data_IF_853591644782
#
_entry.id   IF_853591644782
#
_cell.length_a   1.000
_cell.length_b   1.000
_cell.length_c   1.000
_cell.angle_alpha   90.00
_cell.angle_beta   90.00
_cell.angle_gamma   90.00
#
_symmetry.space_group_name_H-M   'P 1'
#
loop_
_entity.id
_entity.type
_entity.pdbx_description
1 polymer ?
#
# COMPACT_ATOMS: atom_id res chain seq x y z
N UNK A 1 -23.35 -27.36 67.55
CA UNK A 1 -23.54 -26.63 66.88
C UNK A 1 -22.93 -25.39 66.17
N UNK A 2 -22.09 -25.28 65.25
CA UNK A 2 -21.44 -24.10 64.35
C UNK A 2 -20.27 -25.59 63.63
N UNK A 3 -20.79 -25.95 62.25
CA UNK A 3 -19.90 -25.84 61.35
C UNK A 3 -19.01 -24.55 60.68
N UNK A 4 -18.02 -25.23 60.84
CA UNK A 4 -16.21 -24.72 59.87
C UNK A 4 -16.70 -24.31 58.30
N UNK A 5 -17.01 -22.89 57.93
CA UNK A 5 -17.07 -23.01 56.65
C UNK A 5 -16.01 -22.59 56.56
N UNK A 6 -14.81 -23.21 55.39
CA UNK A 6 -14.00 -22.95 54.66
C UNK A 6 -13.89 -22.07 53.73
N UNK A 7 -14.00 -20.95 53.10
CA UNK A 7 -14.11 -20.14 52.17
C UNK A 7 -12.26 -20.23 51.05
N UNK A 8 -12.23 -21.05 49.92
CA UNK A 8 -11.94 -21.35 49.35
C UNK A 8 -12.39 -20.62 48.25
N UNK A 9 -11.79 -19.43 47.97
CA UNK A 9 -11.73 -18.15 46.68
C UNK A 9 -11.01 -19.28 45.53
N UNK A 10 -11.65 -19.79 44.67
CA UNK A 10 -11.43 -20.04 43.87
C UNK A 10 -11.13 -18.44 42.65
N UNK A 11 -9.56 -18.62 42.41
CA UNK A 11 -9.52 -17.49 41.36
C UNK A 11 -9.35 -17.91 39.68
N UNK A 12 -10.18 -17.52 39.02
CA UNK A 12 -10.77 -18.18 38.02
C UNK A 12 -10.23 -17.00 37.27
N UNK A 13 -8.87 -16.68 36.93
CA UNK A 13 -7.99 -16.58 36.27
C UNK A 13 -9.23 -16.41 35.06
N UNK A 14 -9.54 -15.62 34.29
CA UNK A 14 -9.93 -15.38 32.72
C UNK A 14 -8.62 -15.72 32.02
N UNK A 15 -8.56 -16.26 31.43
CA UNK A 15 -7.55 -16.24 30.51
C UNK A 15 -8.30 -15.57 28.83
N UNK A 16 -8.85 -14.74 28.86
CA UNK A 16 -9.74 -14.33 27.61
C UNK A 16 -8.51 -13.66 26.66
N UNK A 17 -7.48 -13.03 27.01
CA UNK A 17 -6.75 -12.52 26.00
C UNK A 17 -6.50 -12.76 25.07
N UNK A 18 -5.89 -13.79 25.28
CA UNK A 18 -5.28 -14.66 23.32
C UNK A 18 -6.50 -14.77 22.57
N UNK A 19 -7.44 -14.64 23.09
CA UNK A 19 -9.15 -15.16 22.10
C UNK A 19 -9.79 -13.95 21.17
N UNK A 20 -9.55 -12.71 21.51
CA UNK A 20 -10.33 -11.57 21.49
C UNK A 20 -9.47 -11.14 19.99
N UNK A 21 -8.22 -11.00 19.60
CA UNK A 21 -7.42 -11.03 18.67
C UNK A 21 -6.88 -12.03 17.40
N UNK A 22 -7.15 -13.23 18.03
CA UNK A 22 -6.78 -14.07 16.51
C UNK A 22 -9.01 -13.77 16.02
N UNK A 23 -9.85 -13.45 17.14
CA UNK A 23 -10.82 -12.96 15.94
C UNK A 23 -10.99 -12.09 15.31
N UNK A 24 -10.33 -11.19 15.69
CA UNK A 24 -10.32 -10.05 14.64
C UNK A 24 -9.49 -9.91 13.48
N UNK A 25 -8.18 -10.68 13.47
CA UNK A 25 -7.87 -11.21 11.68
C UNK A 25 -8.89 -11.99 11.25
N UNK A 26 -9.50 -12.97 11.72
CA UNK A 26 -11.01 -14.08 11.28
C UNK A 26 -11.69 -13.06 10.77
N UNK A 27 -12.37 -11.95 10.77
CA UNK A 27 -13.31 -10.68 10.48
C UNK A 27 -12.72 -10.68 8.91
N UNK A 28 -11.60 -10.51 8.92
CA UNK A 28 -11.01 -9.77 7.24
C UNK A 28 -10.56 -11.23 6.45
N UNK A 29 -10.11 -12.14 7.36
CA UNK A 29 -9.42 -13.40 6.43
C UNK A 29 -10.48 -14.65 6.61
N UNK A 30 -10.18 -15.45 5.74
CA UNK A 30 -11.00 -16.78 6.03
C UNK A 30 -9.99 -17.99 6.60
N UNK A 31 -8.79 -18.13 5.82
CA UNK A 31 -7.66 -18.53 6.39
C UNK A 31 -5.89 -17.77 6.93
N UNK A 32 -5.82 -17.61 7.56
CA UNK A 32 -4.26 -17.71 7.59
C UNK A 32 -3.11 -18.98 8.15
N UNK A 33 -1.64 -18.99 7.97
CA UNK A 33 -1.02 -19.64 9.19
C UNK A 33 -0.12 -18.56 9.60
N UNK A 34 0.65 -18.75 10.59
CA UNK A 34 1.86 -18.02 10.93
C UNK A 34 3.32 -18.64 10.85
N UNK A 35 4.01 -17.88 10.36
CA UNK A 35 5.96 -18.49 9.94
C UNK A 35 6.63 -17.68 10.87
N UNK A 36 7.34 -18.49 11.65
CA UNK A 36 8.36 -18.05 12.44
C UNK A 36 10.18 -17.07 11.78
N UNK A 37 10.69 -16.53 12.03
CA UNK A 37 12.02 -16.23 11.07
C UNK A 37 12.58 -17.34 10.94
N UNK A 38 12.79 -18.11 11.78
CA UNK A 38 13.63 -19.13 11.87
C UNK A 38 13.13 -20.27 10.68
N UNK A 39 11.67 -20.27 10.40
CA UNK A 39 10.99 -21.55 9.22
C UNK A 39 11.42 -21.08 8.10
N UNK A 40 12.15 -19.43 7.88
CA UNK A 40 13.04 -19.40 6.49
C UNK A 40 14.34 -19.67 6.60
N UNK A 41 14.86 -20.49 5.44
CA UNK A 41 15.99 -21.13 5.10
C UNK A 41 16.66 -19.63 4.15
N UNK A 42 17.15 -18.79 4.62
CA UNK A 42 18.14 -17.45 3.78
C UNK A 42 19.26 -18.40 3.50
N UNK A 43 19.44 -18.27 1.79
CA UNK A 43 20.94 -18.80 1.60
C UNK A 43 21.09 -17.28 0.47
N UNK A 44 22.29 -16.69 0.54
CA UNK A 44 22.83 -16.11 -0.51
C UNK A 44 23.74 -16.95 -1.36
N UNK A 45 23.06 -16.83 -2.54
CA UNK A 45 23.57 -18.19 -3.72
C UNK A 45 24.65 -17.71 -4.16
N UNK A 46 24.73 -16.28 -4.84
CA UNK A 46 25.89 -15.90 -5.49
C UNK A 46 26.08 -14.08 -5.58
N UNK A 47 27.32 -13.88 -5.11
CA UNK A 47 27.82 -12.95 -5.12
C UNK A 47 29.20 -12.09 -6.52
N UNK A 48 28.59 -11.58 -7.23
CA UNK A 48 29.76 -11.62 -8.22
C UNK A 48 31.46 -11.02 -7.22
N UNK A 49 31.98 -11.41 -8.34
CA UNK A 49 33.66 -10.99 -7.62
C UNK A 49 33.75 -9.58 -7.94
N UNK A 50 33.09 -8.85 -8.92
CA UNK A 50 33.15 -7.60 -8.55
C UNK A 50 31.64 -6.64 -7.88
N UNK A 51 31.71 -6.14 -7.25
CA UNK A 51 30.90 -5.33 -7.12
C UNK A 51 30.25 -4.19 -8.21
N UNK A 52 28.61 -4.77 -8.98
CA UNK A 52 28.29 -3.77 -10.03
C UNK A 52 26.97 -3.90 -9.64
N UNK A 53 26.46 -2.43 -10.36
CA UNK A 53 24.90 -2.40 -10.24
C UNK A 53 24.16 -3.68 -11.21
N UNK A 54 24.29 -4.50 -12.00
CA UNK A 54 23.45 -5.38 -12.35
C UNK A 54 22.55 -6.30 -11.22
N UNK A 55 21.45 -6.55 -11.51
CA UNK A 55 20.02 -7.30 -11.10
C UNK A 55 21.07 -8.79 -10.44
N UNK A 56 21.87 -9.50 -11.20
CA UNK A 56 22.05 -10.63 -10.85
C UNK A 56 23.45 -10.94 -10.38
N UNK A 57 23.92 -9.42 -9.81
CA UNK A 57 25.43 -9.61 -9.09
C UNK A 57 25.34 -10.07 -7.50
N UNK A 58 23.66 -9.77 -6.89
CA UNK A 58 23.36 -10.52 -5.86
C UNK A 58 21.92 -11.12 -5.96
N UNK A 59 22.43 -12.56 -5.70
CA UNK A 59 21.03 -13.87 -6.10
C UNK A 59 21.18 -14.17 -4.45
N UNK A 60 19.51 -14.04 -4.34
CA UNK A 60 19.65 -14.47 -2.21
C UNK A 60 18.07 -15.68 -2.63
N UNK A 61 18.29 -16.80 -2.20
CA UNK A 61 17.37 -17.36 -2.14
C UNK A 61 16.53 -17.49 -0.77
N UNK A 62 15.07 -17.77 -0.51
CA UNK A 62 14.79 -17.88 0.86
C UNK A 62 13.86 -19.05 0.27
N UNK A 63 13.43 -19.65 1.43
CA UNK A 63 12.68 -21.29 1.39
C UNK A 63 11.85 -21.12 2.46
N UNK A 64 10.47 -21.90 2.33
CA UNK A 64 9.64 -21.94 3.76
C UNK A 64 8.38 -22.41 3.03
N UNK A 65 7.82 -23.06 4.11
CA UNK A 65 6.72 -23.86 4.14
C UNK A 65 5.34 -23.18 4.23
N UNK A 66 4.35 -22.75 3.68
CA UNK A 66 2.95 -22.30 4.17
C UNK A 66 1.62 -22.48 3.40
N UNK A 67 0.98 -22.59 3.82
CA UNK A 67 -0.46 -22.92 3.20
C UNK A 67 -0.49 -23.81 2.46
N UNK A 68 0.18 -25.41 2.59
CA UNK A 68 0.65 -26.20 2.21
C UNK A 68 1.50 -26.64 0.81
N UNK A 69 1.95 -25.49 1.15
CA UNK A 69 2.77 -25.06 -0.47
C UNK A 69 4.87 -25.24 -0.09
N UNK A 70 5.41 -25.88 -0.49
CA UNK A 70 7.05 -25.73 -0.29
C UNK A 70 7.12 -24.03 -1.25
N UNK A 71 8.14 -22.74 -1.20
CA UNK A 71 8.42 -22.21 -1.34
C UNK A 71 9.60 -22.05 -1.79
N UNK A 72 10.61 -21.57 -2.72
CA UNK A 72 11.55 -21.37 -3.09
C UNK A 72 11.72 -20.65 -4.06
N UNK A 73 12.01 -19.11 -3.26
CA UNK A 73 12.31 -17.47 -3.79
C UNK A 73 13.32 -17.43 -4.74
N UNK A 74 13.64 -16.99 -5.77
CA UNK A 74 15.29 -16.63 -6.34
C UNK A 74 15.11 -15.02 -6.28
N UNK A 75 15.31 -14.41 -5.44
CA UNK A 75 15.59 -13.15 -5.22
C UNK A 75 16.82 -12.09 -5.55
N UNK A 76 16.21 -10.86 -6.19
CA UNK A 76 17.96 -9.66 -6.59
C UNK A 76 16.97 -8.61 -6.13
N UNK A 77 18.03 -7.98 -5.68
CA UNK A 77 17.87 -6.49 -5.02
C UNK A 77 17.11 -5.81 -5.91
N UNK A 78 16.13 -5.04 -5.61
CA UNK A 78 15.58 -4.19 -6.95
C UNK A 78 15.54 -2.30 -6.49
N UNK A 79 15.39 -1.58 -6.55
CA UNK A 79 15.30 -0.20 -6.83
C UNK A 79 14.58 0.88 -7.34
N UNK A 80 13.93 0.23 -8.51
CA UNK A 80 13.12 1.21 -9.55
C UNK A 80 12.05 1.92 -9.04
N UNK A 81 11.46 1.59 -8.78
CA UNK A 81 10.50 2.59 -7.70
C UNK A 81 11.06 3.59 -6.89
N UNK A 82 12.17 4.24 -6.82
CA UNK A 82 12.83 4.76 -6.06
C UNK A 82 14.11 6.20 -7.28
N UNK A 83 13.43 6.85 -6.79
CA UNK A 83 13.97 8.23 -7.66
C UNK A 83 15.68 8.16 -7.64
N UNK A 84 16.31 8.93 -8.04
CA UNK A 84 17.57 9.29 -7.99
C UNK A 84 18.10 9.73 -7.12
N UNK A 85 17.13 11.01 -6.65
CA UNK A 85 17.28 12.23 -5.64
C UNK A 85 16.24 11.89 -4.72
N UNK A 86 15.94 10.23 -4.35
CA UNK A 86 15.39 10.23 -3.34
C UNK A 86 15.53 10.50 -1.84
N UNK A 87 14.57 11.24 -1.09
CA UNK A 87 14.70 11.34 0.10
C UNK A 87 13.63 11.52 1.35
N UNK A 88 14.79 10.45 2.11
CA UNK A 88 12.87 10.53 3.44
C UNK A 88 13.33 11.61 4.71
N UNK A 89 11.99 11.72 5.23
CA UNK A 89 12.08 13.16 6.55
C UNK A 89 11.04 12.51 7.64
N UNK A 90 11.61 12.47 8.55
CA UNK A 90 10.75 12.36 10.01
C UNK A 90 10.32 13.89 10.53
N UNK A 91 9.41 14.15 10.87
CA UNK A 91 8.56 15.20 11.06
C UNK A 91 8.02 15.13 12.17
N UNK A 92 8.36 16.02 13.92
CA UNK A 92 7.88 15.83 15.02
C UNK A 92 6.81 16.92 15.07
N UNK A 93 6.18 16.86 15.95
CA UNK A 93 4.76 17.66 16.55
C UNK A 93 5.01 19.28 16.20
N UNK A 94 6.38 19.70 16.16
CA UNK A 94 6.63 21.21 15.95
C UNK A 94 7.28 21.47 14.69
N UNK A 95 7.37 20.59 13.98
CA UNK A 95 7.67 20.72 12.49
C UNK A 95 8.83 21.04 12.17
N UNK A 96 10.03 20.04 12.99
CA UNK A 96 11.48 19.75 13.07
C UNK A 96 11.59 18.85 11.71
N UNK A 97 12.42 19.15 11.18
CA UNK A 97 12.45 17.79 9.79
C UNK A 97 13.79 16.98 9.96
N UNK A 98 13.96 15.40 10.16
CA UNK A 98 14.56 14.91 10.76
C UNK A 98 14.94 13.90 9.33
N UNK A 99 16.31 13.55 8.23
CA UNK A 99 16.73 13.62 7.66
C UNK A 99 16.98 11.75 8.02
N UNK A 100 15.87 11.26 7.08
CA UNK A 100 16.38 8.98 7.63
C UNK A 100 16.97 8.54 6.68
N UNK A 101 18.11 7.63 6.57
CA UNK A 101 18.57 6.86 6.07
C UNK A 101 18.32 5.75 5.96
N UNK A 102 17.95 5.44 4.68
CA UNK A 102 17.39 3.83 4.01
C UNK A 102 18.22 2.84 3.36
N UNK A 103 17.85 1.40 3.97
CA UNK A 103 18.76 0.55 3.39
C UNK A 103 18.31 0.56 1.98
N UNK A 104 18.37 0.85 0.87
CA UNK A 104 17.60 0.89 -0.78
C UNK A 104 17.88 -0.96 -0.71
N UNK A 105 19.07 -1.93 0.08
CA UNK A 105 19.00 -3.27 -0.79
C UNK A 105 18.47 -4.15 0.12
N UNK A 106 17.52 -3.40 0.69
CA UNK A 106 16.50 -4.62 1.62
C UNK A 106 14.90 -5.00 0.56
N UNK A 107 15.58 -4.46 -0.85
CA UNK A 107 14.09 -4.49 -1.49
C UNK A 107 14.51 -5.68 -2.56
N UNK A 108 13.36 -6.34 -2.75
CA UNK A 108 13.79 -7.39 -3.95
C UNK A 108 12.84 -7.86 -4.77
N UNK A 109 13.16 -8.39 -6.14
CA UNK A 109 12.13 -8.75 -7.05
C UNK A 109 12.74 -9.84 -7.48
N UNK A 110 11.63 -10.91 -7.84
CA UNK A 110 12.30 -12.79 -8.26
C UNK A 110 11.13 -13.17 -8.89
N UNK A 111 11.25 -14.66 -8.62
CA UNK A 111 10.56 -15.18 -9.02
C UNK A 111 10.24 -16.88 -8.55
N UNK A 112 9.57 -17.98 -8.39
CA UNK A 112 9.89 -18.96 -7.27
C UNK A 112 10.15 -19.86 -8.59
N UNK A 113 10.87 -20.74 -8.06
CA UNK A 113 11.58 -21.94 -8.47
C UNK A 113 11.03 -22.70 -9.01
N UNK A 114 11.07 -23.02 -10.39
CA UNK A 114 9.99 -24.02 -11.01
C UNK A 114 8.78 -24.02 -11.42
N UNK A 115 8.64 -22.16 -11.29
CA UNK A 115 7.03 -21.94 -11.92
C UNK A 115 7.39 -20.96 -12.67
N UNK A 116 7.20 -21.16 -14.11
CA UNK A 116 7.46 -19.94 -15.34
C UNK A 116 7.36 -18.56 -15.12
N UNK A 117 5.26 -18.76 -15.30
CA UNK A 117 4.82 -17.34 -14.74
C UNK A 117 5.01 -17.29 -13.67
N UNK A 118 5.92 -17.12 -12.61
CA UNK A 118 5.59 -16.09 -11.49
C UNK A 118 6.22 -14.90 -10.90
N UNK A 119 5.83 -13.95 -10.32
CA UNK A 119 6.37 -13.06 -9.47
C UNK A 119 6.76 -12.70 -8.30
N UNK A 120 7.69 -12.23 -7.43
CA UNK A 120 8.03 -12.23 -6.47
C UNK A 120 8.48 -10.95 -6.23
N UNK A 121 7.63 -9.90 -5.42
CA UNK A 121 8.25 -8.73 -4.50
C UNK A 121 8.34 -8.94 -3.51
N UNK A 122 9.93 -9.30 -2.68
CA UNK A 122 9.86 -8.98 -1.16
C UNK A 122 10.70 -7.96 -1.12
N UNK A 123 10.65 -7.42 0.69
CA UNK A 123 11.22 -6.88 1.41
C UNK A 123 11.43 -7.09 2.40
N UNK A 124 12.52 -7.88 3.31
CA UNK A 124 13.36 -7.86 3.90
C UNK A 124 13.97 -7.22 5.14
N UNK A 125 13.58 -7.46 6.15
CA UNK A 125 14.17 -6.73 7.14
C UNK A 125 15.38 -7.07 8.02
N UNK A 126 16.31 -6.25 9.00
CA UNK A 126 17.32 -6.81 9.40
C UNK A 126 17.70 -7.88 10.20
N UNK A 127 16.38 -7.80 10.52
CA UNK A 127 16.00 -9.03 11.63
C UNK A 127 15.50 -10.50 11.08
N UNK A 128 15.77 -10.23 9.88
CA UNK A 128 14.63 -11.23 9.02
C UNK A 128 13.66 -12.06 8.48
N UNK A 129 12.39 -10.79 9.40
CA UNK A 129 10.83 -10.62 9.14
C UNK A 129 10.83 -10.00 7.45
N UNK A 130 9.92 -10.58 6.71
CA UNK A 130 9.85 -10.54 5.37
C UNK A 130 8.39 -10.22 5.46
N UNK A 131 8.52 -9.14 4.39
CA UNK A 131 7.06 -8.43 3.81
C UNK A 131 7.10 -8.87 2.04
N UNK A 132 6.16 -10.25 1.73
CA UNK A 132 6.04 -10.44 0.53
C UNK A 132 5.17 -10.32 -0.49
N UNK A 133 4.83 -10.70 -1.28
CA UNK A 133 4.09 -10.54 -2.11
C UNK A 133 4.87 -11.62 -3.15
N UNK A 134 3.47 -12.84 -3.66
CA UNK A 134 4.39 -14.27 -4.54
C UNK A 134 2.98 -14.17 -5.24
N UNK A 135 3.20 -13.80 -6.38
CA UNK A 135 2.04 -14.04 -7.64
C UNK A 135 2.29 -15.37 -8.19
N UNK A 136 1.47 -15.90 -8.74
CA UNK A 136 0.90 -16.96 -9.33
C UNK A 136 -0.06 -17.26 -10.41
N UNK A 137 -0.28 -18.32 -11.42
CA UNK A 137 -1.05 -18.11 -12.13
C UNK A 137 -2.26 -18.17 -12.05
N UNK A 138 -1.97 -19.13 -10.56
CA UNK A 138 -3.19 -19.86 -9.91
C UNK A 138 -3.89 -18.64 -8.78
N UNK A 139 -3.16 -17.97 -8.14
CA UNK A 139 -3.16 -17.57 -7.01
C UNK A 139 -2.31 -16.60 -6.47
N UNK A 140 -2.74 -15.73 -5.70
CA UNK A 140 -1.28 -14.42 -4.87
C UNK A 140 -1.80 -15.11 -3.47
N UNK A 141 -0.10 -15.17 -3.17
CA UNK A 141 0.42 -15.31 -1.35
C UNK A 141 0.99 -14.06 -0.96
N UNK A 142 0.48 -13.87 0.43
CA UNK A 142 0.45 -13.05 1.14
C UNK A 142 1.47 -13.00 2.01
N UNK A 143 2.30 -12.55 2.73
CA UNK A 143 3.64 -12.90 3.72
C UNK A 143 3.70 -11.31 4.38
N UNK A 144 3.32 -11.36 5.47
CA UNK A 144 2.88 -9.86 5.97
C UNK A 144 3.50 -10.34 7.57
N UNK A 145 4.58 -9.12 8.23
CA UNK A 145 4.72 -9.22 9.25
C UNK A 145 3.71 -8.98 11.03
N UNK A 146 3.42 -10.40 11.67
CA UNK A 146 2.66 -10.56 12.31
C UNK A 146 2.44 -9.55 13.40
N UNK A 147 2.99 -9.06 13.41
CA UNK A 147 2.88 -7.84 14.81
C UNK A 147 1.56 -6.52 14.81
N UNK A 148 0.98 -6.35 13.22
CA UNK A 148 0.11 -5.65 12.82
C UNK A 148 -1.13 -5.74 13.39
N UNK A 149 -1.78 -7.25 13.41
CA UNK A 149 -2.33 -8.12 13.11
C UNK A 149 -2.62 -8.91 14.47
N UNK A 150 -1.81 -9.54 15.53
CA UNK A 150 -1.31 -9.94 16.35
C UNK A 150 -0.60 -9.48 17.32
N UNK A 151 -1.08 -9.62 18.58
CA UNK A 151 -0.14 -8.98 19.86
C UNK A 151 1.15 -10.18 20.23
N UNK A 152 2.33 -9.45 20.23
CA UNK A 152 3.56 -9.74 21.13
C UNK A 152 4.17 -11.16 19.92
N UNK A 153 4.28 -10.78 18.82
CA UNK A 153 5.02 -11.15 17.55
C UNK A 153 6.03 -11.29 16.53
N UNK A 154 7.12 -9.86 17.26
CA UNK A 154 7.77 -9.36 16.34
C UNK A 154 9.11 -10.49 15.54
N UNK A 155 8.89 -11.37 15.68
CA UNK A 155 9.81 -12.19 14.66
C UNK A 155 8.73 -13.36 14.30
N UNK A 156 7.72 -13.38 14.50
CA UNK A 156 6.22 -13.62 13.39
C UNK A 156 6.01 -13.41 11.71
N UNK A 157 5.41 -13.91 11.24
CA UNK A 157 4.94 -13.13 9.97
C UNK A 157 3.23 -14.00 9.87
N UNK A 158 2.63 -13.60 9.55
CA UNK A 158 1.72 -14.16 9.02
C UNK A 158 1.00 -14.30 7.25
N UNK A 159 1.04 -15.67 6.96
CA UNK A 159 1.00 -16.03 5.26
C UNK A 159 -0.76 -16.36 5.13
N UNK A 160 -1.30 -16.07 4.31
CA UNK A 160 -2.85 -16.12 3.54
C UNK A 160 -2.70 -15.88 2.15
N UNK A 161 -3.88 -16.09 2.03
CA UNK A 161 -3.78 -15.97 0.10
C UNK A 161 -4.91 -14.78 -0.23
N UNK A 162 -4.53 -14.35 -1.55
CA UNK A 162 -5.38 -13.12 -2.00
C UNK A 162 -6.84 -13.91 -2.03
N UNK A 163 -7.22 -14.85 -2.04
CA UNK A 163 -8.59 -15.58 -2.06
C UNK A 163 -8.89 -15.65 -0.98
N UNK A 164 -8.17 -15.69 -0.11
CA UNK A 164 -8.93 -15.71 1.61
C UNK A 164 -9.14 -14.56 2.20
N UNK A 165 -9.05 -13.13 1.56
CA UNK A 165 -9.48 -12.37 1.62
C UNK A 165 -10.99 -11.52 1.32
N UNK A 166 -11.39 -11.40 2.96
CA UNK A 166 -13.32 -10.55 3.20
C UNK A 166 -13.48 -9.68 2.61
N UNK A 167 -13.74 -9.38 0.95
CA UNK A 167 -13.82 -8.45 1.01
C UNK A 167 -15.31 -7.91 1.49
N UNK A 168 -15.24 -6.51 2.02
CA UNK A 168 -16.48 -5.44 2.58
C UNK A 168 -17.67 -5.77 1.63
N UNK A 169 -17.72 -6.04 0.16
CA UNK A 169 -18.57 -6.01 -0.42
C UNK A 169 -18.85 -7.55 -0.83
N UNK A 170 -18.29 -8.27 -0.09
CA UNK A 170 -18.82 -9.76 -0.76
C UNK A 170 -19.99 -9.83 -0.10
N UNK A 171 -20.29 -9.35 1.41
CA UNK A 171 -20.97 -9.70 2.39
C UNK A 171 -22.22 -9.27 1.90
N UNK A 172 -22.67 -9.06 0.59
CA UNK A 172 -23.88 -8.52 0.18
C UNK A 172 -25.53 -9.18 0.56
N UNK A 173 -25.68 -8.60 1.66
CA UNK A 173 -26.94 -8.95 2.52
C UNK A 173 -27.69 -7.46 2.96
N UNK A 174 -28.01 -7.53 1.86
CA UNK A 174 -29.39 -6.35 2.43
C UNK A 174 -29.29 -4.77 1.32
N UNK A 175 -30.44 -5.21 0.31
CA UNK A 175 -29.93 -4.08 -0.79
C UNK A 175 -30.82 -2.94 -0.18
N UNK A 176 -30.40 -2.13 0.71
CA UNK A 176 -31.17 -1.28 1.52
C UNK A 176 -30.45 -0.03 2.54
N UNK A 177 -29.26 -0.48 2.88
CA UNK A 177 -28.67 0.62 3.60
C UNK A 177 -27.09 0.55 3.19
N UNK A 178 -27.10 2.10 2.44
CA UNK A 178 -26.09 2.30 1.88
C UNK A 178 -25.42 1.67 0.19
N UNK A 179 -26.16 2.50 -0.74
CA UNK A 179 -25.92 1.58 -1.97
C UNK A 179 -24.41 2.55 -2.72
N UNK A 180 -23.79 2.38 -1.85
CA UNK A 180 -22.09 2.43 -2.52
C UNK A 180 -21.85 1.63 -3.60
N UNK A 181 -21.07 2.02 -5.03
CA UNK A 181 -21.01 1.23 -5.65
C UNK A 181 -19.40 0.47 -5.37
N UNK A 182 -19.15 -0.44 -6.12
CA UNK A 182 -17.89 -1.34 -6.30
C UNK A 182 -16.88 -0.72 -6.08
N UNK A 183 -16.32 0.73 -6.63
CA UNK A 183 -15.66 1.24 -7.16
C UNK A 183 -15.56 2.57 -5.42
N UNK A 184 -14.28 3.03 -5.23
CA UNK A 184 -14.14 4.29 -4.04
C UNK A 184 -14.87 5.31 -4.70
N UNK A 185 -16.32 5.65 -4.06
CA UNK A 185 -16.83 6.77 -4.49
C UNK A 185 -16.06 7.73 -6.21
N UNK A 186 -16.47 7.70 -6.89
CA UNK A 186 -16.22 8.30 -8.00
C UNK A 186 -17.15 9.43 -7.93
N UNK A 187 -16.98 10.64 -7.24
CA UNK A 187 -18.35 11.77 -7.60
C UNK A 187 -17.47 12.68 -8.80
N UNK A 188 -18.17 12.23 -9.52
CA UNK A 188 -18.11 13.24 -10.77
C UNK A 188 -18.42 14.56 -10.47
N UNK A 189 -17.83 15.59 -10.37
CA UNK A 189 -18.11 17.16 -10.11
C UNK A 189 -18.81 17.28 -11.55
N UNK A 190 -19.19 18.16 -12.18
CA UNK A 190 -20.26 18.03 -13.54
C UNK A 190 -21.54 17.37 -13.82
N UNK A 191 -22.43 16.77 -12.44
CA UNK A 191 -23.51 16.58 -12.50
C UNK A 191 -24.08 17.31 -12.66
N UNK A 192 -24.60 18.57 -12.13
CA UNK A 192 -25.24 19.66 -12.23
C UNK A 192 -25.26 20.44 -13.26
N UNK A 193 -26.58 20.24 -14.31
CA UNK A 193 -27.26 21.21 -14.79
C UNK A 193 -26.40 21.58 -16.36
N UNK A 194 -26.44 19.99 -17.05
CA UNK A 194 -27.10 20.54 -18.45
C UNK A 194 -28.64 20.49 -18.54
N UNK A 195 -28.88 21.75 -17.91
CA UNK A 195 -29.86 22.27 -18.87
C UNK A 195 -29.88 22.67 -19.91
N UNK A 196 -30.52 21.97 -20.98
CA UNK A 196 -30.82 22.15 -22.44
C UNK A 196 -31.33 23.74 -22.67
N UNK A 197 -30.29 24.86 -22.74
CA UNK A 197 -31.05 26.21 -23.07
C UNK A 197 -32.26 26.32 -23.76
N UNK A 198 -33.59 26.41 -23.39
CA UNK A 198 -34.42 26.73 -24.55
C UNK A 198 -34.34 28.04 -25.02
N UNK A 199 -34.74 28.13 -26.44
CA UNK A 199 -34.73 29.26 -27.39
C UNK A 199 -34.87 30.61 -26.42
N UNK A 200 -34.15 31.32 -26.74
CA UNK A 200 -34.59 32.76 -26.33
C UNK A 200 -33.72 33.52 -27.84
N UNK A 201 -34.92 33.78 -28.61
CA UNK A 201 -34.79 34.82 -29.54
C UNK A 201 -33.33 35.89 -29.42
N UNK A 202 -32.55 36.11 -30.23
CA UNK A 202 -31.66 37.12 -30.38
C UNK A 202 -31.94 38.51 -30.21
N UNK A 203 -30.89 39.19 -30.11
CA UNK A 203 -31.10 40.75 -29.85
C UNK A 203 -29.58 40.84 -30.05
N UNK A 204 -29.30 41.31 -31.53
CA UNK A 204 -27.81 41.40 -31.87
C UNK A 204 -26.90 42.38 -30.86
N UNK A 205 -25.54 42.17 -30.80
CA UNK A 205 -24.52 43.08 -31.11
C UNK A 205 -23.38 42.32 -31.24
N UNK A 206 -23.11 42.24 -32.50
CA UNK A 206 -21.32 41.93 -32.85
C UNK A 206 -20.21 42.24 -31.92
N UNK A 207 -19.70 41.12 -32.00
CA UNK A 207 -18.12 41.66 -31.85
C UNK A 207 -17.00 40.19 -31.42
N UNK A 208 -16.65 39.57 -32.40
CA UNK A 208 -15.60 38.34 -31.69
C UNK A 208 -16.15 36.83 -31.78
N UNK A 209 -15.88 36.79 -33.31
CA UNK A 209 -15.89 35.31 -33.58
C UNK A 209 -14.42 34.21 -32.83
N UNK A 210 -13.81 34.12 -32.27
CA UNK A 210 -12.91 33.23 -32.14
C UNK A 210 -13.48 31.95 -32.41
N UNK A 211 -13.45 31.43 -33.45
CA UNK A 211 -13.47 29.48 -33.75
C UNK A 211 -12.71 29.19 -32.82
N UNK A 212 -13.04 28.51 -32.13
CA UNK A 212 -12.84 27.47 -31.64
C UNK A 212 -12.31 26.09 -32.48
N UNK A 213 -11.10 26.39 -32.81
CA UNK A 213 -11.07 25.20 -33.86
C UNK A 213 -10.41 24.06 -32.85
N UNK A 214 -11.02 23.17 -33.09
CA UNK A 214 -11.56 21.57 -32.73
C UNK A 214 -9.83 21.30 -33.16
N UNK A 215 -8.71 21.16 -32.33
CA UNK A 215 -7.03 20.45 -32.55
C UNK A 215 -7.32 19.25 -33.62
N UNK A 216 -7.58 19.23 -34.68
CA UNK A 216 -7.46 18.23 -35.20
C UNK A 216 -5.99 17.08 -34.85
N UNK A 217 -5.38 16.60 -33.82
CA UNK A 217 -4.31 15.55 -33.65
C UNK A 217 -4.28 15.18 -34.83
N UNK A 218 -2.99 15.74 -35.89
CA UNK A 218 -2.30 15.19 -36.91
C UNK A 218 -1.51 13.41 -36.07
N UNK A 219 -1.46 12.90 -37.12
CA UNK A 219 -1.14 11.65 -36.52
C UNK A 219 0.08 11.25 -36.25
N UNK A 220 0.13 11.78 -34.85
CA UNK A 220 1.39 11.98 -34.00
C UNK A 220 1.68 10.76 -33.08
N UNK A 221 2.92 9.67 -33.77
CA UNK A 221 3.21 8.40 -32.91
C UNK A 221 3.25 8.48 -31.75
N UNK A 222 2.40 8.73 -30.95
CA UNK A 222 2.38 8.67 -29.19
C UNK A 222 3.41 7.75 -28.72
N UNK A 223 4.44 8.29 -28.54
CA UNK A 223 5.69 7.13 -27.93
C UNK A 223 5.70 7.86 -26.99
N UNK A 224 5.05 7.65 -25.38
CA UNK A 224 5.00 7.96 -24.54
C UNK A 224 6.42 8.68 -23.54
N UNK A 225 7.25 9.57 -23.96
CA UNK A 225 8.38 10.13 -23.39
C UNK A 225 8.58 10.01 -21.59
N UNK A 226 7.51 10.47 -21.63
CA UNK A 226 7.98 10.54 -19.87
C UNK A 226 6.38 9.35 -19.33
N UNK A 227 7.12 8.26 -18.75
CA UNK A 227 6.15 7.35 -18.15
C UNK A 227 6.19 6.98 -16.49
N UNK A 228 7.00 7.92 -16.18
CA UNK A 228 7.44 8.16 -14.91
C UNK A 228 6.86 9.18 -13.73
N UNK A 229 5.72 8.83 -13.38
CA UNK A 229 5.25 9.83 -11.99
C UNK A 229 6.10 10.05 -11.14
N UNK A 230 6.57 11.08 -10.58
CA UNK A 230 7.00 11.19 -9.63
C UNK A 230 6.28 11.77 -8.44
N UNK A 231 6.09 10.77 -7.28
CA UNK A 231 4.98 11.65 -5.51
C UNK A 231 5.97 11.63 -4.65
N UNK A 232 5.65 12.61 -3.99
CA UNK A 232 5.46 12.96 -2.62
C UNK A 232 4.75 11.96 -2.20
N UNK A 233 5.22 11.28 -0.84
CA UNK A 233 3.97 10.35 0.08
C UNK A 233 3.92 11.50 1.47
N UNK A 234 3.25 10.74 2.15
CA UNK A 234 2.75 11.85 3.41
C UNK A 234 2.02 10.94 4.00
N UNK A 235 2.91 10.19 5.55
CA UNK A 235 2.39 9.47 6.33
C UNK A 235 2.12 10.30 7.82
N UNK A 236 0.61 10.81 7.47
CA UNK A 236 0.59 11.12 9.08
C UNK A 236 0.81 10.22 10.73
N UNK A 237 0.64 11.12 11.74
CA UNK A 237 0.88 10.52 12.89
C UNK A 237 0.39 8.95 13.01
N UNK A 238 -1.29 9.26 12.60
CA UNK A 238 -2.19 8.08 12.66
C UNK A 238 -1.53 6.44 12.14
N UNK A 239 -1.33 7.00 11.01
CA UNK A 239 -0.55 5.48 9.69
C UNK A 239 1.20 5.30 10.23
N UNK A 240 1.69 6.56 11.03
CA UNK A 240 2.83 5.94 11.48
C UNK A 240 3.01 5.06 12.95
N UNK A 241 1.80 5.18 13.70
CA UNK A 241 1.72 4.60 15.11
C UNK A 241 0.88 3.07 15.03
N UNK A 242 -0.22 3.32 13.69
CA UNK A 242 -1.09 1.99 13.47
C UNK A 242 -0.30 1.53 12.40
N UNK A 243 0.17 1.79 11.45
CA UNK A 243 1.03 1.12 10.10
C UNK A 243 2.23 1.26 10.49
N UNK A 244 2.97 1.90 10.86
CA UNK A 244 4.35 2.03 11.50
C UNK A 244 4.55 1.29 12.38
N UNK A 245 4.01 0.80 13.75
CA UNK A 245 4.49 0.59 15.07
C UNK A 245 5.32 1.27 15.47
N UNK A 246 5.59 2.67 15.52
CA UNK A 246 5.96 4.19 15.95
C UNK A 246 7.10 3.92 15.79
N UNK A 247 7.53 3.24 14.54
CA UNK A 247 9.02 3.65 14.12
C UNK A 247 8.96 3.66 12.36
N UNK A 248 9.90 4.95 12.28
CA UNK A 248 10.18 5.58 11.38
C UNK A 248 10.13 4.79 9.69
N UNK A 249 11.44 3.83 10.00
CA UNK A 249 11.96 3.30 9.02
C UNK A 249 11.37 1.77 8.54
N UNK A 250 10.35 1.52 9.40
CA UNK A 250 9.34 0.22 9.31
C UNK A 250 8.26 1.14 8.39
N UNK A 251 7.49 2.40 8.80
CA UNK A 251 6.40 3.24 7.79
C UNK A 251 7.19 3.78 7.19
N UNK A 252 8.27 3.89 6.87
CA UNK A 252 8.70 4.56 5.34
C UNK A 252 8.93 3.11 4.71
N UNK A 253 9.67 1.75 4.96
CA UNK A 253 9.40 0.83 4.34
C UNK A 253 8.34 0.13 3.49
N UNK A 254 7.19 0.06 4.21
CA UNK A 254 5.60 0.04 4.09
C UNK A 254 5.55 0.59 3.05
N UNK A 255 5.29 2.15 3.07
CA UNK A 255 5.19 2.60 2.23
C UNK A 255 5.60 2.20 0.75
N UNK A 256 7.08 2.35 0.46
CA UNK A 256 8.08 2.31 -0.36
C UNK A 256 7.41 0.57 -0.92
N UNK A 257 7.00 -0.29 -0.10
CA UNK A 257 6.36 -1.86 -0.65
C UNK A 257 5.16 -1.54 -0.94
N UNK A 258 4.10 -0.65 -0.58
CA UNK A 258 3.27 -0.25 -1.12
C UNK A 258 3.38 0.12 -2.87
N UNK A 259 3.97 1.06 -3.17
CA UNK A 259 4.27 1.82 -4.28
C UNK A 259 4.78 0.68 -5.08
N UNK A 260 5.35 -0.03 -4.85
CA UNK A 260 6.24 -1.34 -5.77
C UNK A 260 5.46 -2.03 -6.30
N UNK A 261 4.19 -2.80 -5.38
CA UNK A 261 3.15 -3.25 -6.06
C UNK A 261 1.99 -2.55 -6.98
N UNK A 262 1.88 -1.24 -6.40
CA UNK A 262 0.70 -0.94 -6.98
C UNK A 262 1.53 -0.15 -8.90
N UNK A 263 3.11 -0.30 -8.77
CA UNK A 263 3.75 0.62 -9.67
C UNK A 263 3.89 -0.71 -10.43
N UNK A 264 4.14 -2.33 -10.38
CA UNK A 264 3.61 -3.23 -10.90
C UNK A 264 2.33 -3.21 -11.95
N UNK A 265 1.23 -2.86 -11.44
CA UNK A 265 -0.16 -3.23 -11.89
C UNK A 265 -0.17 -2.02 -13.03
N UNK A 266 0.17 -0.76 -12.82
CA UNK A 266 0.20 0.59 -13.92
C UNK A 266 1.27 -0.02 -14.99
N UNK A 267 2.77 -0.52 -14.46
CA UNK A 267 3.80 -0.87 -15.24
C UNK A 267 3.24 -1.41 -16.75
N UNK A 268 2.59 -3.02 -16.20
CA UNK A 268 1.91 -3.61 -16.74
C UNK A 268 0.81 -4.00 -17.69
N UNK A 269 -0.11 -2.67 -17.34
CA UNK A 269 -0.94 -2.57 -17.69
C UNK A 269 -0.92 -2.33 -19.40
N UNK A 270 -2.11 -2.55 -20.39
CA UNK A 270 -2.29 -1.63 -21.45
C UNK A 270 -3.12 -0.70 -21.75
N UNK A 271 -2.38 0.33 -21.74
CA UNK A 271 -3.80 1.22 -22.28
C UNK A 271 -4.30 1.69 -23.66
N UNK A 272 -5.63 1.61 -23.87
CA UNK A 272 -5.93 1.35 -25.62
C UNK A 272 -6.94 2.65 -25.14
N UNK A 273 -7.28 3.54 -25.99
CA UNK A 273 -8.44 4.17 -26.21
C UNK A 273 -9.27 3.51 -27.35
N UNK A 274 -8.67 2.91 -28.21
CA UNK A 274 -9.82 2.28 -28.76
C UNK A 274 -9.42 0.86 -29.47
N UNK A 275 -9.78 -0.18 -29.65
CA UNK A 275 -9.43 -1.62 -29.83
C UNK A 275 -8.96 -1.66 -31.07
N UNK A 276 -9.30 -0.82 -31.69
CA UNK A 276 -8.18 -0.80 -33.52
C UNK A 276 -6.94 0.25 -33.24
N UNK A 277 -6.04 0.73 -31.96
CA UNK A 277 -5.10 1.19 -32.00
C UNK A 277 -4.01 0.27 -31.14
N UNK A 278 -2.78 0.12 -31.71
CA UNK A 278 -1.69 -0.33 -30.56
C UNK A 278 -1.38 0.55 -28.94
N UNK A 279 -1.79 -0.21 -28.23
CA UNK A 279 -1.71 0.48 -26.98
C UNK A 279 -0.30 0.59 -26.53
N UNK A 280 -0.25 1.51 -25.94
CA UNK A 280 0.72 2.05 -24.80
C UNK A 280 1.02 1.01 -23.51
N UNK A 281 2.12 0.94 -22.88
CA UNK A 281 2.33 0.23 -21.72
C UNK A 281 3.68 0.92 -20.85
N UNK A 282 3.93 0.53 -19.73
CA UNK A 282 4.81 1.02 -19.35
C UNK A 282 5.34 1.95 -18.14
N UNK A 283 3.36 2.35 -17.72
CA UNK A 283 3.38 3.82 -17.24
C UNK A 283 3.66 3.22 -15.44
N UNK A 284 4.37 4.32 -15.00
CA UNK A 284 4.58 4.33 -13.80
C UNK A 284 4.70 5.08 -12.41
N UNK A 285 5.21 4.72 -11.67
CA UNK A 285 5.88 5.79 -10.41
C UNK A 285 7.01 5.64 -9.88
N UNK A 286 7.39 7.02 -9.27
CA UNK A 286 8.87 6.61 -8.63
C UNK A 286 8.57 7.19 -7.36
N UNK A 287 8.99 7.38 -6.30
CA UNK A 287 8.97 7.98 -5.11
C UNK A 287 10.08 8.85 -5.46
N UNK A 288 9.76 9.84 -4.96
CA UNK A 288 10.57 11.02 -4.65
C UNK A 288 11.47 11.91 -3.46
N UNK A 289 9.68 12.04 -2.73
CA UNK A 289 10.08 11.80 -1.27
C UNK A 289 9.20 11.67 -0.77
N UNK A 290 9.38 10.89 0.59
CA UNK A 290 8.40 10.39 1.79
C UNK A 290 8.79 11.22 2.88
N UNK A 291 7.23 12.01 3.58
CA UNK A 291 7.32 12.50 4.58
C UNK A 291 6.48 11.33 5.92
N UNK A 292 6.92 11.48 6.73
CA UNK A 292 6.76 11.13 8.52
C UNK A 292 6.33 11.92 9.19
N UNK A 293 5.73 12.25 9.44
CA UNK A 293 4.95 12.63 11.02
C UNK A 293 5.21 11.61 11.83
N UNK A 294 5.97 11.88 12.78
CA UNK A 294 6.29 10.97 14.23
C UNK A 294 5.00 11.57 15.45
N UNK A 295 4.33 12.36 15.05
CA UNK A 295 3.24 13.36 16.15
C UNK A 295 2.35 14.10 15.51
N UNK A 296 1.22 14.51 15.99
CA UNK A 296 0.46 14.98 15.39
C UNK A 296 0.59 16.49 15.78
N UNK A 297 0.48 17.73 14.50
CA UNK A 297 1.19 18.39 14.02
C UNK A 297 0.17 19.64 15.39
N UNK A 298 0.79 20.31 16.41
CA UNK A 298 0.09 21.63 16.96
C UNK A 298 -0.15 22.28 16.36
N UNK A 299 -2.06 22.66 16.37
CA UNK A 299 -2.34 23.70 15.59
C UNK A 299 -3.07 25.08 16.41
N UNK A 300 -2.71 26.34 16.15
CA UNK A 300 -3.34 27.41 16.61
C UNK A 300 -5.08 27.74 16.77
N UNK A 301 -5.60 27.96 17.68
CA UNK A 301 -7.25 28.21 17.35
C UNK A 301 -7.67 29.04 16.28
N UNK A 302 -8.32 28.14 15.23
CA UNK A 302 -8.87 28.71 14.21
C UNK A 302 -8.18 28.03 13.09
N UNK A 303 -7.06 27.09 13.05
CA UNK A 303 -6.44 26.67 11.90
C UNK A 303 -6.81 25.15 11.76
N UNK A 304 -6.67 24.59 10.80
CA UNK A 304 -6.89 23.15 10.77
C UNK A 304 -5.74 22.66 9.89
N UNK A 305 -5.00 21.52 10.32
CA UNK A 305 -3.88 20.71 9.69
C UNK A 305 -4.08 19.08 9.98
N UNK A 306 -4.01 18.98 8.67
CA UNK A 306 -4.47 17.24 8.00
C UNK A 306 -3.99 16.46 9.30
N UNK A 307 -2.69 16.70 9.56
CA UNK A 307 -1.89 15.77 10.93
C UNK A 307 -2.48 16.27 12.10
N UNK A 308 -3.15 17.17 12.31
CA UNK A 308 -3.67 17.53 13.47
C UNK A 308 -4.68 16.69 14.58
N UNK A 309 -4.15 16.27 15.81
CA UNK A 309 -5.42 15.88 16.66
C UNK A 309 -6.81 15.68 16.72
N UNK A 310 -7.58 14.69 15.54
CA UNK A 310 -9.37 14.68 15.62
C UNK A 310 -9.53 13.12 15.07
N UNK A 311 -10.60 12.52 15.94
CA UNK A 311 -10.80 11.32 16.01
C UNK A 311 -11.19 10.83 14.22
N UNK A 312 -12.47 11.60 13.35
CA UNK A 312 -12.83 11.28 12.13
C UNK A 312 -12.25 12.64 10.82
N UNK A 313 -11.78 12.65 10.07
CA UNK A 313 -12.39 13.54 8.95
C UNK A 313 -12.99 12.93 8.18
N UNK A 314 -13.94 14.26 7.36
CA UNK A 314 -14.54 14.15 5.63
C UNK A 314 -13.13 14.18 5.04
N UNK A 315 -13.30 12.91 4.04
CA UNK A 315 -13.06 12.44 2.70
C UNK A 315 -12.56 13.96 2.57
N UNK A 316 -13.84 14.65 1.70
CA UNK A 316 -13.44 15.77 0.70
C UNK A 316 -12.59 17.01 1.80
N UNK A 317 -12.76 17.16 2.91
CA UNK A 317 -12.32 18.33 3.76
C UNK A 317 -10.92 17.95 3.95
N UNK A 318 -10.47 16.91 4.27
CA UNK A 318 -8.89 16.22 4.82
C UNK A 318 -8.31 16.52 3.24
N UNK A 319 -8.68 16.12 2.12
CA UNK A 319 -8.00 16.35 0.75
C UNK A 319 -7.43 17.94 0.95
N UNK A 320 -8.99 18.69 0.82
CA UNK A 320 -9.01 20.32 0.75
C UNK A 320 -7.79 20.82 1.75
N UNK A 321 -8.03 20.32 2.86
CA UNK A 321 -6.74 21.06 3.94
C UNK A 321 -5.44 20.53 3.60
N UNK A 322 -5.30 18.73 3.48
CA UNK A 322 -3.76 18.80 3.09
C UNK A 322 -3.41 19.07 1.30
N UNK A 323 -4.42 19.89 0.66
CA UNK A 323 -3.66 19.93 -0.26
C UNK A 323 -3.09 21.54 -0.68
N UNK A 324 -3.79 22.21 0.33
CA UNK A 324 -3.78 23.87 0.99
C UNK A 324 -1.93 23.99 1.81
N UNK A 325 -1.45 22.96 2.05
CA UNK A 325 -0.42 23.10 2.52
C UNK A 325 0.93 22.47 1.95
#
# INVERSE_FOLDING_TARGET
>A
MKYQASNSALLLIFITFPFQICAQLHKNLHYFETLHVNDLSHRIVKRGAKPSSHPFNTIKEVEFKALGRKFRLILHPHKEVLHSNFRAYAIDGDGQEKIVHMDHDAFYTGRVFGEADSSVRAHIEDNGVMTASVVLPDETYHIEPSWRHLPDKDSHMIAYKASDVKLSWNEAHNPGDMGAPITCGYVKEDADMEEEPENVESVWTEESHRTREKRQADQYEYTPTKTRCPLLLVADYRFFQEMGGSNTKTTINYLISLIDRVHKIYNDTVWQDRSDQEGFKGMGFVIKKIVVHSEPTRVRGGEAHYNMVREKWDVRNLLEVSLNQ
#
